data_IF_293392529649
#
_entry.id   IF_293392529649
#
_cell.length_a   1.000
_cell.length_b   1.000
_cell.length_c   1.000
_cell.angle_alpha   90.00
_cell.angle_beta   90.00
_cell.angle_gamma   90.00
#
_symmetry.space_group_name_H-M   'P 1'
#
loop_
_entity.id
_entity.type
_entity.pdbx_description
1 polymer ?
#
# COMPACT_ATOMS: atom_id res chain seq x y z
N UNK A 1 6.40 16.75 11.54
CA UNK A 1 4.93 16.36 10.89
C UNK A 1 5.02 17.65 9.77
N UNK A 2 4.89 16.90 7.99
CA UNK A 2 5.06 17.54 7.24
C UNK A 2 3.45 18.42 7.15
N UNK A 3 3.84 19.51 7.33
CA UNK A 3 2.66 20.66 6.88
C UNK A 3 1.66 20.68 5.82
N UNK A 4 0.73 21.08 5.62
CA UNK A 4 -0.21 21.23 4.53
C UNK A 4 -0.05 22.11 3.04
N UNK A 5 -0.39 21.96 1.75
CA UNK A 5 -0.45 22.46 1.04
C UNK A 5 1.01 22.10 0.18
N UNK A 6 1.48 21.06 0.30
CA UNK A 6 3.36 20.70 -0.14
C UNK A 6 2.70 20.83 -1.84
N UNK A 7 3.47 21.50 -2.00
CA UNK A 7 3.53 21.75 -4.45
C UNK A 7 4.04 21.04 -5.16
N UNK A 8 6.08 21.12 -3.99
CA UNK A 8 6.90 21.32 -4.90
C UNK A 8 7.81 20.13 -4.08
N UNK A 9 8.31 18.98 -4.63
CA UNK A 9 9.29 18.35 -3.83
C UNK A 9 10.89 18.32 -4.66
N UNK A 10 12.01 18.26 -4.05
CA UNK A 10 13.17 18.26 -4.60
C UNK A 10 13.97 17.56 -3.65
N UNK A 11 14.93 16.70 -4.09
CA UNK A 11 16.19 15.92 -3.14
C UNK A 11 17.29 16.82 -3.49
N UNK A 12 17.96 16.78 -2.46
CA UNK A 12 19.62 17.73 -2.29
C UNK A 12 20.36 16.68 -2.51
N UNK A 13 21.84 17.54 -2.88
CA UNK A 13 22.81 16.63 -3.13
C UNK A 13 22.92 15.16 -1.80
N UNK A 14 22.52 16.31 -0.31
CA UNK A 14 22.37 15.61 0.48
C UNK A 14 21.99 14.31 0.87
N UNK A 15 20.83 14.48 -0.27
CA UNK A 15 19.73 12.89 -0.04
C UNK A 15 18.63 13.51 1.08
N UNK A 16 18.67 14.93 1.06
CA UNK A 16 17.41 15.76 1.88
C UNK A 16 16.33 16.05 1.05
N UNK A 17 15.09 15.82 1.46
CA UNK A 17 14.02 16.15 0.90
C UNK A 17 13.43 17.10 0.99
N UNK A 18 13.32 18.60 0.19
CA UNK A 18 13.11 19.35 0.50
C UNK A 18 11.55 19.33 -0.35
N UNK A 19 10.59 20.33 0.43
CA UNK A 19 9.35 20.29 0.77
C UNK A 19 9.13 21.66 0.32
N UNK A 20 8.20 22.14 -0.53
CA UNK A 20 8.16 24.14 -0.76
C UNK A 20 6.59 23.65 -0.72
N UNK A 21 5.94 24.96 0.44
CA UNK A 21 4.35 24.72 0.59
C UNK A 21 4.03 26.08 0.14
N UNK A 22 2.82 26.04 -0.47
CA UNK A 22 2.20 27.19 -0.99
C UNK A 22 0.54 27.23 -0.27
N UNK A 23 0.05 28.42 0.24
CA UNK A 23 -1.43 27.72 0.54
C UNK A 23 -1.82 29.29 -0.60
N UNK A 24 -2.92 28.65 -1.35
CA UNK A 24 -3.61 29.34 -2.12
C UNK A 24 -5.18 29.36 -1.33
N UNK A 25 -5.37 30.64 -1.20
CA UNK A 25 -6.34 31.11 -0.85
C UNK A 25 -7.76 30.35 0.71
N UNK A 26 -7.15 29.35 0.50
CA UNK A 26 -8.43 28.09 1.46
C UNK A 26 -7.94 27.43 2.68
N UNK A 27 -6.27 26.81 2.52
CA UNK A 27 -5.85 25.67 3.26
C UNK A 27 -4.13 25.37 2.58
N UNK A 28 -3.44 25.58 3.87
CA UNK A 28 -2.18 25.61 3.61
C UNK A 28 -1.45 26.65 4.34
N UNK A 29 -0.06 26.10 4.56
CA UNK A 29 0.85 27.10 5.29
C UNK A 29 2.11 27.47 3.95
N UNK A 30 2.39 28.33 4.35
CA UNK A 30 3.57 28.67 3.81
C UNK A 30 4.65 28.38 3.69
N UNK A 31 5.94 28.16 3.26
CA UNK A 31 7.45 28.15 3.00
C UNK A 31 8.16 27.00 2.81
N UNK A 32 8.94 26.50 3.20
CA UNK A 32 9.79 25.24 2.96
C UNK A 32 10.24 24.26 3.86
N UNK A 33 10.16 23.41 4.43
CA UNK A 33 10.79 21.92 4.98
C UNK A 33 11.78 21.30 4.56
N UNK A 34 12.35 20.96 5.61
CA UNK A 34 13.83 19.87 5.00
C UNK A 34 13.30 18.83 5.98
N UNK A 35 13.71 17.56 5.11
CA UNK A 35 13.22 16.17 5.54
C UNK A 35 14.36 15.25 5.42
N UNK A 36 15.27 15.27 6.52
CA UNK A 36 16.47 14.22 6.75
C UNK A 36 16.11 13.29 7.20
N UNK A 37 16.45 12.18 6.16
CA UNK A 37 16.60 10.67 6.79
C UNK A 37 17.58 10.26 7.58
N UNK A 38 16.60 9.62 8.91
CA UNK A 38 17.50 9.17 9.95
C UNK A 38 18.74 8.17 9.78
N UNK A 39 18.24 7.60 8.76
CA UNK A 39 19.13 5.98 8.40
C UNK A 39 18.74 4.37 9.12
N UNK A 40 16.96 5.02 10.02
CA UNK A 40 16.70 3.87 10.01
C UNK A 40 15.02 3.86 9.31
N UNK A 41 15.36 2.84 8.84
CA UNK A 41 13.57 2.68 7.97
C UNK A 41 12.82 2.34 8.92
N UNK A 42 10.95 2.67 9.33
CA UNK A 42 10.11 2.02 9.87
C UNK A 42 9.79 0.55 9.31
N UNK A 43 9.23 -0.26 10.40
CA UNK A 43 8.87 -1.44 10.01
C UNK A 43 7.92 -0.97 8.70
N UNK A 44 8.11 -1.17 7.65
CA UNK A 44 6.17 -0.74 6.89
C UNK A 44 6.48 -1.42 5.63
N UNK A 45 5.37 -1.49 5.10
CA UNK A 45 5.32 -1.98 3.32
C UNK A 45 5.81 -1.52 2.11
N UNK A 46 7.15 -1.84 1.98
CA UNK A 46 7.94 -1.17 1.00
C UNK A 46 7.03 -1.26 -0.25
N UNK A 47 6.36 -1.80 -0.74
CA UNK A 47 5.39 -2.27 -2.00
C UNK A 47 4.44 -3.35 -2.75
N UNK A 48 3.47 -3.52 -3.34
CA UNK A 48 2.76 -4.68 -3.51
C UNK A 48 2.99 -4.15 -5.19
N UNK A 49 2.96 -5.41 -5.73
CA UNK A 49 3.03 -5.80 -7.36
C UNK A 49 1.93 -6.79 -8.01
N UNK A 50 1.60 -6.47 -8.83
CA UNK A 50 0.63 -7.83 -9.33
C UNK A 50 1.65 -8.67 -10.24
N UNK A 51 1.63 -9.83 -9.67
CA UNK A 51 1.86 -11.35 -10.30
C UNK A 51 0.87 -12.14 -10.93
N UNK A 52 1.38 -13.19 -10.98
CA UNK A 52 0.32 -14.37 -12.27
C UNK A 52 -0.70 -14.82 -11.10
N UNK A 53 -2.20 -14.56 -11.32
CA UNK A 53 -2.59 -15.04 -10.26
C UNK A 53 -2.51 -14.52 -8.63
N UNK A 54 -1.92 -13.50 -8.29
CA UNK A 54 -1.72 -12.73 -7.33
C UNK A 54 -0.73 -11.95 -6.88
N UNK A 55 -0.29 -11.40 -5.76
CA UNK A 55 0.53 -10.53 -5.36
C UNK A 55 1.60 -10.64 -4.92
N UNK A 56 2.58 -10.18 -5.11
CA UNK A 56 3.59 -9.58 -4.01
C UNK A 56 3.95 -8.69 -3.51
N UNK A 57 3.84 -8.71 -2.23
CA UNK A 57 4.22 -7.94 -0.95
C UNK A 57 5.46 -7.89 0.22
N UNK A 58 6.54 -6.82 -0.52
CA UNK A 58 7.89 -6.35 0.11
C UNK A 58 7.77 -5.47 1.20
N UNK A 59 8.36 -5.61 2.28
CA UNK A 59 8.25 -4.66 3.22
C UNK A 59 9.94 -4.37 3.40
N UNK A 60 10.24 -3.14 4.71
CA UNK A 60 11.15 -2.39 4.47
C UNK A 60 12.27 -3.57 5.65
N UNK A 61 11.93 -4.27 6.19
CA UNK A 61 12.31 -5.30 7.21
C UNK A 61 12.39 -6.61 7.07
N UNK A 62 13.29 -7.04 7.92
CA UNK A 62 12.69 -8.94 7.75
C UNK A 62 11.72 -9.31 8.81
N UNK A 63 10.76 -10.35 8.10
CA UNK A 63 9.39 -10.41 9.02
C UNK A 63 9.69 -11.79 10.08
N UNK A 64 8.81 -11.40 10.95
CA UNK A 64 8.41 -12.59 11.62
C UNK A 64 7.72 -13.60 10.75
N UNK A 65 8.55 -14.50 11.02
CA UNK A 65 7.78 -15.93 9.64
C UNK A 65 6.79 -16.26 10.16
N UNK A 66 6.53 -16.93 11.65
CA UNK A 66 5.12 -17.37 11.88
C UNK A 66 3.90 -16.52 11.93
N UNK A 67 4.24 -15.27 12.28
CA UNK A 67 3.01 -14.05 11.68
C UNK A 67 3.27 -13.84 10.08
N UNK A 68 3.91 -13.58 9.73
CA UNK A 68 3.73 -13.41 8.38
C UNK A 68 3.34 -15.02 7.39
N UNK A 69 2.74 -16.24 8.08
CA UNK A 69 2.87 -17.46 7.74
C UNK A 69 1.43 -17.45 7.50
N UNK A 70 0.46 -16.73 9.02
CA UNK A 70 -0.53 -16.96 9.33
C UNK A 70 -1.79 -16.20 8.40
N UNK A 71 -2.49 -16.93 7.87
CA UNK A 71 -3.59 -16.32 6.67
C UNK A 71 -4.20 -15.42 7.50
N UNK A 72 -5.14 -15.61 9.20
CA UNK A 72 -5.86 -14.62 9.38
C UNK A 72 -5.20 -13.09 9.46
N UNK A 73 -3.89 -13.38 9.25
CA UNK A 73 -3.55 -11.52 9.33
C UNK A 73 -3.62 -11.36 8.05
N UNK A 74 -4.22 -11.78 7.04
CA UNK A 74 -4.42 -11.03 5.40
C UNK A 74 -5.53 -10.82 5.01
N UNK A 75 -6.39 -9.93 5.29
CA UNK A 75 -7.78 -9.50 4.76
C UNK A 75 -8.12 -8.90 3.48
N UNK A 76 -8.46 -9.35 2.40
CA UNK A 76 -8.38 -9.19 1.26
C UNK A 76 -9.45 -9.29 0.63
N UNK A 77 -9.65 -7.40 0.16
CA UNK A 77 -11.20 -7.62 -0.62
C UNK A 77 -10.80 -7.20 -1.89
N UNK A 78 -11.70 -7.26 -3.03
CA UNK A 78 -11.78 -6.40 -4.27
C UNK A 78 -13.19 -5.77 -4.34
N UNK A 79 -12.96 -4.53 -5.23
CA UNK A 79 -14.08 -3.87 -5.63
C UNK A 79 -13.88 -2.94 -7.22
N UNK A 80 -14.84 -2.54 -7.93
CA UNK A 80 -14.45 -1.66 -8.23
C UNK A 80 -15.37 -0.09 -8.46
N UNK A 81 -15.18 0.83 -8.56
CA UNK A 81 -15.83 2.28 -8.91
C UNK A 81 -16.28 2.18 -10.01
N UNK A 82 -17.65 2.69 -9.88
CA UNK A 82 -18.47 2.96 -11.18
C UNK A 82 -18.31 4.53 -10.96
N UNK A 83 -17.96 4.70 -12.79
CA UNK A 83 -17.95 6.08 -12.93
C UNK A 83 -19.00 6.79 -13.01
N UNK A 84 -18.91 8.44 -11.85
CA UNK A 84 -20.06 8.87 -11.89
C UNK A 84 -21.33 8.38 -10.92
N UNK A 85 -20.85 7.69 -10.30
CA UNK A 85 -21.56 6.87 -8.94
C UNK A 85 -22.54 8.33 -8.28
N UNK A 86 -21.25 8.80 -8.07
CA UNK A 86 -22.16 10.19 -7.01
C UNK A 86 -21.14 11.47 -7.55
N UNK A 87 -21.57 12.58 -7.13
CA UNK A 87 -21.42 13.81 -7.48
C UNK A 87 -19.92 14.03 -6.86
N UNK A 88 -19.14 14.66 -7.61
CA UNK A 88 -17.78 15.06 -7.87
C UNK A 88 -17.52 15.47 -6.46
N UNK A 89 -18.19 16.56 -5.33
CA UNK A 89 -17.91 17.04 -4.09
C UNK A 89 -18.63 15.95 -2.87
N UNK A 90 -19.06 14.86 -3.24
CA UNK A 90 -18.83 13.98 -2.02
C UNK A 90 -17.58 12.81 -1.91
N UNK A 91 -17.49 12.83 -0.48
CA UNK A 91 -16.75 11.46 -0.35
C UNK A 91 -16.98 10.20 -0.54
N UNK A 92 -15.90 9.79 -1.26
CA UNK A 92 -15.95 8.67 -2.34
C UNK A 92 -15.95 7.19 -0.36
N UNK A 93 -16.88 6.83 -0.47
CA UNK A 93 -16.80 5.63 0.63
C UNK A 93 -17.56 4.17 0.08
N UNK A 94 -17.44 3.38 0.56
CA UNK A 94 -17.91 1.77 0.15
C UNK A 94 -19.24 1.82 -0.42
N UNK A 95 -20.56 2.89 -0.15
CA UNK A 95 -21.57 2.82 -0.98
C UNK A 95 -20.92 3.08 -2.45
N UNK A 96 -20.11 3.45 -2.80
CA UNK A 96 -19.22 3.30 -3.96
C UNK A 96 -18.54 2.37 -4.61
N UNK A 97 -18.27 1.56 -4.17
CA UNK A 97 -17.52 0.32 -4.24
C UNK A 97 -18.92 -0.43 -4.73
N UNK A 98 -19.02 -0.93 -6.37
CA UNK A 98 -19.32 -1.98 -6.82
C UNK A 98 -18.80 -3.33 -6.53
N UNK A 99 -19.05 -4.36 -6.45
CA UNK A 99 -18.84 -6.08 -6.69
C UNK A 99 -18.33 -6.12 -4.99
N UNK A 100 -18.60 -5.46 -4.41
CA UNK A 100 -17.46 -5.39 -3.04
C UNK A 100 -17.64 -7.27 -2.12
N UNK A 101 -16.20 -7.88 -2.56
CA UNK A 101 -16.36 -8.84 -1.78
C UNK A 101 -15.32 -9.40 -1.23
N UNK A 102 -15.07 -10.17 -0.63
CA UNK A 102 -13.51 -10.86 0.03
C UNK A 102 -13.41 -11.71 -0.19
N UNK A 103 -12.46 -11.52 -0.61
CA UNK A 103 -11.23 -12.90 -1.50
C UNK A 103 -10.35 -13.31 -1.11
N UNK A 104 -10.42 -14.78 -1.21
CA UNK A 104 -10.14 -15.96 -0.30
C UNK A 104 -8.69 -16.15 -0.88
N UNK A 105 -7.38 -16.02 0.11
CA UNK A 105 -6.59 -16.50 -0.40
C UNK A 105 -6.18 -18.19 -0.45
N UNK A 106 -5.46 -18.45 -1.33
CA UNK A 106 -5.28 -19.89 -1.64
C UNK A 106 -3.69 -19.80 -0.68
N UNK A 107 -2.75 -19.42 -0.86
CA UNK A 107 -1.27 -19.70 -0.26
C UNK A 107 -0.68 -18.61 -0.46
N UNK A 108 -0.05 -18.50 0.58
CA UNK A 108 1.13 -17.53 1.49
C UNK A 108 2.50 -18.27 1.42
N UNK A 109 3.64 -17.57 0.61
CA UNK A 109 4.75 -18.40 0.76
C UNK A 109 5.66 -16.64 1.21
N UNK A 110 6.66 -16.99 2.12
CA UNK A 110 7.99 -15.79 2.17
C UNK A 110 8.96 -16.60 1.58
N UNK A 111 9.72 -15.10 1.03
CA UNK A 111 11.15 -15.28 0.70
C UNK A 111 11.55 -15.77 1.64
N UNK A 112 13.15 -16.50 1.25
CA UNK A 112 14.39 -16.64 2.22
C UNK A 112 14.81 -15.78 2.85
N UNK A 113 14.55 -14.44 2.49
CA UNK A 113 15.51 -12.82 3.15
C UNK A 113 14.30 -11.85 3.73
N UNK A 114 12.99 -13.25 4.18
CA UNK A 114 12.16 -12.71 4.97
C UNK A 114 11.25 -10.89 4.81
N UNK A 115 11.64 -10.84 3.60
CA UNK A 115 11.56 -9.42 2.89
C UNK A 115 10.22 -9.43 2.06
N UNK A 116 9.73 -10.59 1.60
CA UNK A 116 8.84 -10.68 0.31
C UNK A 116 7.64 -11.67 0.78
N UNK A 117 6.39 -11.76 0.92
CA UNK A 117 5.14 -12.55 1.10
C UNK A 117 4.44 -12.26 -0.20
N UNK A 118 4.48 -13.23 -0.72
CA UNK A 118 4.04 -13.78 -2.40
C UNK A 118 2.14 -14.26 -1.57
N UNK A 119 1.40 -13.56 -2.42
CA UNK A 119 -0.47 -14.15 -1.64
C UNK A 119 -0.71 -14.75 -3.39
N UNK A 120 -1.00 -15.68 -3.29
CA UNK A 120 -1.59 -16.11 -4.53
C UNK A 120 -2.88 -16.34 -4.45
N UNK A 121 -4.06 -16.10 -5.71
CA UNK A 121 -5.91 -16.23 -5.26
C UNK A 121 -5.85 -17.03 -6.46
N UNK A 122 -7.36 -17.66 -6.49
CA UNK A 122 -7.99 -18.47 -7.36
C UNK A 122 -7.92 -17.62 -8.77
N UNK A 123 -8.08 -16.08 -9.15
CA UNK A 123 -7.90 -15.60 -9.98
C UNK A 123 -8.27 -13.75 -9.17
N UNK A 124 -7.36 -13.37 -10.66
CA UNK A 124 -7.18 -11.83 -10.31
C UNK A 124 -7.99 -10.75 -11.29
N UNK A 125 -8.51 -10.21 -11.12
CA UNK A 125 -10.08 -9.38 -11.75
C UNK A 125 -9.22 -8.20 -12.67
N UNK A 126 -9.63 -8.01 -13.11
CA UNK A 126 -9.05 -6.68 -14.43
C UNK A 126 -10.08 -5.77 -13.88
N UNK A 127 -9.65 -4.44 -13.50
CA UNK A 127 -10.43 -3.18 -13.24
C UNK A 127 -10.97 -3.04 -12.46
N UNK A 128 -10.18 -3.96 -10.89
CA UNK A 128 -10.65 -4.16 -9.72
C UNK A 128 -9.58 -3.71 -8.85
N UNK A 129 -10.33 -2.88 -7.83
CA UNK A 129 -9.18 -2.68 -6.69
C UNK A 129 -8.93 -3.45 -6.03
N UNK A 130 -7.90 -3.98 -5.58
CA UNK A 130 -7.73 -4.77 -4.49
C UNK A 130 -7.27 -4.21 -3.04
N UNK A 131 -7.76 -4.14 -2.00
CA UNK A 131 -7.62 -3.43 -1.27
C UNK A 131 -7.24 -4.80 0.22
N UNK A 132 -5.52 -4.71 0.44
CA UNK A 132 -5.29 -5.56 1.57
C UNK A 132 -5.20 -4.96 2.71
N UNK A 133 -5.73 -5.42 3.66
CA UNK A 133 -5.21 -5.21 5.55
C UNK A 133 -4.71 -6.33 5.88
N UNK A 134 -3.68 -5.92 6.32
CA UNK A 134 -2.83 -6.38 7.26
C UNK A 134 -3.05 -6.61 8.67
N UNK A 135 -3.23 -7.24 9.66
CA UNK A 135 -2.96 -7.65 10.76
C UNK A 135 -2.06 -8.30 11.39
N UNK A 136 -1.67 -7.59 13.00
CA UNK A 136 -0.27 -8.82 13.63
C UNK A 136 0.82 -8.65 13.23
N UNK A 137 1.01 -8.55 11.78
CA UNK A 137 2.59 -8.61 10.47
C UNK A 137 3.56 -7.58 11.56
N UNK A 138 4.58 -8.10 12.01
CA UNK A 138 5.80 -7.52 12.78
C UNK A 138 6.92 -8.19 11.76
N UNK A 139 7.93 -7.18 12.77
CA UNK A 139 9.29 -7.55 11.98
C UNK A 139 10.45 -8.72 13.22
N UNK A 140 11.28 -9.40 12.70
CA UNK A 140 12.01 -10.60 13.56
C UNK A 140 11.86 -10.29 15.36
N UNK A 141 12.08 -8.28 15.41
CA UNK A 141 12.49 -8.12 16.34
C UNK A 141 11.07 -7.72 17.52
N UNK A 142 9.98 -8.32 16.54
CA UNK A 142 8.30 -7.57 17.33
C UNK A 142 8.01 -6.29 17.12
N UNK A 143 8.50 -5.39 16.23
CA UNK A 143 7.75 -4.84 16.07
C UNK A 143 7.20 -4.51 14.85
N UNK A 144 5.71 -3.88 15.17
CA UNK A 144 4.62 -4.24 14.09
C UNK A 144 4.83 -3.45 12.99
N UNK A 145 4.08 -3.18 11.91
CA UNK A 145 4.18 -2.37 10.99
C UNK A 145 3.13 -1.07 11.47
N UNK A 146 4.23 0.04 10.39
CA UNK A 146 3.79 1.32 10.86
C UNK A 146 2.53 1.86 9.96
N UNK A 147 2.36 1.17 9.04
CA UNK A 147 0.79 0.90 7.69
C UNK A 147 0.52 -0.32 7.60
N UNK A 148 -0.75 -0.51 7.43
CA UNK A 148 -1.43 -1.81 7.85
C UNK A 148 -2.41 -2.15 6.53
N UNK A 149 -2.92 -0.86 5.45
CA UNK A 149 -3.55 -1.28 4.57
C UNK A 149 -3.24 -0.67 3.73
N UNK A 150 -2.95 -1.49 2.14
CA UNK A 150 -2.33 -1.39 1.20
C UNK A 150 -3.63 -1.09 -0.30
N UNK A 151 -3.76 -0.59 -1.22
CA UNK A 151 -4.73 -0.75 -1.79
C UNK A 151 -3.83 -1.11 -3.59
N UNK A 152 -4.38 -1.91 -4.39
CA UNK A 152 -3.85 -2.48 -5.89
C UNK A 152 -4.73 -2.31 -6.62
N UNK A 153 -4.91 -1.07 -7.67
CA UNK A 153 -5.33 -1.32 -8.84
C UNK A 153 -5.41 -2.22 -9.87
N UNK A 154 -5.76 -3.08 -10.54
CA UNK A 154 -5.64 -3.91 -11.57
C UNK A 154 -6.11 -3.37 -12.85
N UNK A 155 -5.13 -2.74 -13.71
CA UNK A 155 -5.02 -2.16 -14.84
C UNK A 155 -4.94 -2.85 -16.16
N UNK A 156 -4.20 -4.00 -15.58
CA UNK A 156 -3.61 -5.20 -16.74
C UNK A 156 -3.78 -6.19 -16.43
N UNK A 157 -4.03 -7.46 -16.65
CA UNK A 157 -3.26 -8.68 -16.17
C UNK A 157 -1.99 -8.86 -16.63
N UNK A 158 -0.90 -9.55 -15.41
CA UNK A 158 0.68 -10.28 -16.16
C UNK A 158 -0.34 -11.45 -17.17
N UNK A 159 0.04 -11.14 -18.36
CA UNK A 159 0.13 -12.63 -19.14
C UNK A 159 1.73 -13.55 -18.33
N UNK A 160 0.80 -14.68 -18.09
CA UNK A 160 1.80 -16.01 -18.01
C UNK A 160 3.25 -16.03 -19.13
N UNK A 161 4.12 -15.39 -18.44
CA UNK A 161 5.24 -16.58 -19.43
C UNK A 161 5.43 -17.79 -19.34
N UNK A 162 5.06 -18.63 -20.06
CA UNK A 162 5.47 -19.91 -20.37
C UNK A 162 6.82 -20.11 -20.15
#
# INVERSE_FOLDING_TARGET
>A
DLRIGNNRLAFAPDGSLWVGQIAHGWLGTQGIQRISYTGIPPMDIHEMRLIQNGFEISFTQPLDIDAALETDNYQLRHYFYEYKKKPYHEPVDESTQSDLQNVKIQNIKVSPDHKTVTVRLPEVKKGYVYELKLANIRNQSGTPLSNTLICYTVNNLKSGIE
#
